data_IF_296254041709
#
_entry.id   IF_296254041709
#
_cell.length_a   1.000
_cell.length_b   1.000
_cell.length_c   1.000
_cell.angle_alpha   90.00
_cell.angle_beta   90.00
_cell.angle_gamma   90.00
#
_symmetry.space_group_name_H-M   'P 1'
#
loop_
_entity.id
_entity.type
_entity.pdbx_description
1 polymer ?
#
# COMPACT_ATOMS: atom_id res chain seq x y z
N UNK A 1 0.43 1.79 12.01
CA UNK A 1 1.30 0.14 11.67
C UNK A 1 2.15 0.36 10.94
N UNK A 2 3.43 -0.54 11.23
CA UNK A 2 4.77 0.36 10.94
C UNK A 2 5.09 -0.16 9.30
N UNK A 3 5.26 0.88 8.85
CA UNK A 3 6.17 0.69 7.60
C UNK A 3 7.63 -0.17 7.33
N UNK A 4 8.36 0.18 9.14
CA UNK A 4 10.00 -0.38 9.11
C UNK A 4 9.28 -1.73 8.95
N UNK A 5 8.54 -2.83 8.59
CA UNK A 5 7.97 -4.21 8.44
C UNK A 5 8.01 -4.23 6.80
N UNK A 6 8.08 -4.07 6.33
CA UNK A 6 7.82 -3.68 4.82
C UNK A 6 9.45 -3.73 4.41
N UNK A 7 9.72 -2.72 4.51
CA UNK A 7 10.95 -2.02 4.62
C UNK A 7 12.30 -3.57 4.97
N UNK A 8 11.91 -3.78 5.99
CA UNK A 8 12.37 -5.33 6.37
C UNK A 8 12.66 -6.55 5.84
N UNK A 9 11.11 -6.47 5.35
CA UNK A 9 11.04 -7.92 4.17
C UNK A 9 11.49 -7.00 3.29
N UNK A 10 11.41 -6.22 2.60
CA UNK A 10 12.42 -5.83 1.29
C UNK A 10 13.50 -6.20 1.56
N UNK A 11 14.42 -6.05 2.25
CA UNK A 11 15.78 -6.39 1.97
C UNK A 11 15.92 -7.91 2.35
N UNK A 12 15.12 -8.57 2.84
CA UNK A 12 15.54 -10.32 3.10
C UNK A 12 15.06 -10.56 1.50
N UNK A 13 13.98 -9.90 0.84
CA UNK A 13 14.21 -9.97 -0.74
C UNK A 13 15.26 -9.78 -1.43
N UNK A 14 15.99 -8.70 -1.25
CA UNK A 14 17.11 -8.46 -1.46
C UNK A 14 18.29 -9.14 -1.61
N UNK A 15 18.33 -9.45 -0.55
CA UNK A 15 19.15 -10.57 0.44
C UNK A 15 18.99 -12.19 -0.31
N UNK A 16 18.06 -12.16 -1.15
CA UNK A 16 17.91 -13.67 -2.20
C UNK A 16 17.00 -14.61 -1.11
N UNK A 17 16.74 -13.96 0.39
CA UNK A 17 16.34 -15.38 1.88
C UNK A 17 14.94 -15.68 1.43
N UNK A 18 13.87 -14.42 0.92
CA UNK A 18 12.45 -14.59 1.00
C UNK A 18 12.62 -14.70 -0.93
N UNK A 19 11.55 -15.75 -1.60
CA UNK A 19 11.15 -15.80 -2.81
C UNK A 19 9.43 -16.17 -2.37
N UNK A 20 8.41 -15.98 -3.73
CA UNK A 20 7.66 -16.79 -3.74
C UNK A 20 7.62 -17.65 -5.04
N UNK A 21 6.11 -18.56 -5.17
CA UNK A 21 5.96 -18.82 -6.13
C UNK A 21 5.42 -18.45 -7.63
N UNK A 22 5.87 -18.60 -8.67
CA UNK A 22 5.18 -18.19 -9.93
C UNK A 22 4.26 -17.11 -10.15
N UNK A 23 3.99 -16.13 -10.37
CA UNK A 23 2.41 -15.51 -10.40
C UNK A 23 1.88 -15.22 -8.85
N UNK A 24 2.78 -15.29 -8.23
CA UNK A 24 1.91 -15.09 -6.54
C UNK A 24 2.47 -13.46 -6.22
N UNK A 25 3.86 -13.15 -6.64
CA UNK A 25 4.12 -11.64 -6.54
C UNK A 25 3.17 -10.89 -7.13
N UNK A 26 2.89 -11.11 -8.62
CA UNK A 26 2.39 -10.27 -9.30
C UNK A 26 1.17 -9.71 -8.79
N UNK A 27 0.14 -11.31 -8.57
CA UNK A 27 -1.20 -11.24 -8.48
C UNK A 27 -1.13 -10.16 -6.74
N UNK A 28 -0.11 -10.54 -5.79
CA UNK A 28 -0.04 -10.02 -4.74
C UNK A 28 -0.27 -8.13 -4.77
N UNK A 29 0.65 -7.81 -5.64
CA UNK A 29 0.99 -6.40 -6.05
C UNK A 29 -0.03 -5.83 -6.62
N UNK A 30 -1.35 -6.46 -7.60
CA UNK A 30 -2.36 -6.00 -8.39
C UNK A 30 -3.61 -6.11 -7.23
N UNK A 31 -3.18 -6.56 -6.05
CA UNK A 31 -4.01 -6.33 -5.52
C UNK A 31 -3.94 -5.69 -4.17
N UNK A 32 -2.51 -5.66 -4.15
CA UNK A 32 -2.14 -4.22 -3.47
C UNK A 32 -2.77 -2.73 -4.48
N UNK A 33 -2.30 -2.71 -5.27
CA UNK A 33 -3.26 -1.48 -6.36
C UNK A 33 -4.21 -1.24 -6.47
N UNK A 34 -5.26 -2.77 -6.20
CA UNK A 34 -6.73 -2.10 -5.59
C UNK A 34 -7.12 -1.77 -4.55
N UNK A 35 -6.01 -1.78 -3.53
CA UNK A 35 -6.70 -1.92 -2.36
C UNK A 35 -6.01 -0.31 -2.11
N UNK A 36 -5.02 0.43 -2.99
CA UNK A 36 -4.81 1.69 -3.33
C UNK A 36 -5.62 2.61 -3.28
N UNK A 37 -6.71 2.04 -4.38
CA UNK A 37 -7.24 2.47 -5.46
C UNK A 37 -8.60 3.12 -4.55
N UNK A 38 -9.49 2.39 -3.59
CA UNK A 38 -10.38 1.71 -2.99
C UNK A 38 -9.99 2.87 -1.28
N UNK A 39 -8.48 2.83 -1.19
CA UNK A 39 -8.33 3.64 -0.04
C UNK A 39 -8.27 5.09 -0.37
N UNK A 40 -7.77 5.51 -1.66
CA UNK A 40 -7.46 7.22 -1.97
C UNK A 40 -8.94 7.55 -2.38
N UNK A 41 -9.96 6.55 -2.57
CA UNK A 41 -11.68 7.10 -3.09
C UNK A 41 -12.08 7.38 -1.65
N UNK A 42 -11.76 6.54 -0.53
CA UNK A 42 -11.91 6.37 1.04
C UNK A 42 -11.34 8.13 1.55
N UNK A 43 -10.20 7.97 1.07
CA UNK A 43 -9.49 9.60 1.73
C UNK A 43 -10.42 10.85 1.23
N UNK A 44 -11.10 10.88 -0.47
CA UNK A 44 -11.18 11.44 -1.18
C UNK A 44 -13.01 11.80 -0.42
N UNK A 45 -13.80 10.76 -0.03
CA UNK A 45 -15.00 10.76 0.82
C UNK A 45 -14.30 11.58 2.55
N UNK A 46 -13.56 11.19 2.91
CA UNK A 46 -13.12 12.08 3.98
C UNK A 46 -12.80 13.44 3.96
N UNK A 47 -12.86 13.83 2.64
CA UNK A 47 -12.36 15.30 2.38
C UNK A 47 -14.04 15.91 2.94
N UNK A 48 -14.87 15.67 2.12
CA UNK A 48 -16.33 16.35 2.48
C UNK A 48 -16.77 15.60 3.97
N UNK A 49 -16.49 15.17 4.46
CA UNK A 49 -16.41 15.10 6.36
C UNK A 49 -15.58 16.24 7.19
N UNK A 50 -14.83 16.80 6.47
CA UNK A 50 -13.86 18.14 7.27
C UNK A 50 -14.98 19.02 7.36
N UNK A 51 -15.99 19.16 6.80
CA UNK A 51 -17.03 20.63 7.21
C UNK A 51 -18.39 19.84 7.73
N UNK A 52 -19.21 20.09 8.62
CA UNK A 52 -20.57 19.55 8.79
C UNK A 52 -21.34 20.72 9.01
N UNK A 53 -22.50 20.19 8.46
CA UNK A 53 -23.64 21.96 8.35
C UNK A 53 -24.39 20.65 8.81
N UNK A 54 -25.68 21.22 8.77
CA UNK A 54 -27.14 21.01 9.24
C UNK A 54 -27.40 20.04 10.23
N UNK A 55 -26.72 20.35 11.44
CA UNK A 55 -27.11 20.21 12.54
C UNK A 55 -27.84 21.19 13.43
N UNK A 56 -28.10 22.41 12.97
CA UNK A 56 -28.64 23.51 13.23
C UNK A 56 -27.84 25.03 14.33
N UNK A 57 -28.22 25.74 14.67
CA UNK A 57 -27.91 27.10 14.79
C UNK A 57 -27.45 27.04 16.72
N UNK A 58 -27.82 26.00 17.27
CA UNK A 58 -27.80 25.64 18.81
C UNK A 58 -26.30 25.70 19.30
N UNK A 59 -25.95 26.20 20.11
CA UNK A 59 -24.33 25.56 20.97
C UNK A 59 -24.38 24.27 21.04
N UNK A 60 -25.01 23.39 20.89
CA UNK A 60 -24.86 21.83 21.23
C UNK A 60 -24.52 21.66 19.95
N UNK A 61 -25.29 22.06 18.76
CA UNK A 61 -25.55 21.49 17.54
C UNK A 61 -23.92 22.00 17.02
N UNK A 62 -23.78 23.72 16.77
CA UNK A 62 -22.13 23.46 16.56
C UNK A 62 -21.31 23.02 16.95
N UNK A 63 -21.04 22.61 18.26
CA UNK A 63 -19.98 21.56 18.93
C UNK A 63 -20.04 20.29 18.62
N UNK A 64 -21.55 19.91 18.35
CA UNK A 64 -21.60 18.28 17.55
C UNK A 64 -20.31 18.37 16.33
N UNK A 65 -20.64 19.42 15.16
CA UNK A 65 -20.40 19.46 14.25
C UNK A 65 -18.78 19.51 14.18
N UNK A 66 -18.28 20.88 14.84
CA UNK A 66 -17.23 20.83 15.06
C UNK A 66 -16.06 19.68 15.94
N UNK A 67 -16.65 18.36 16.20
CA UNK A 67 -16.35 17.09 17.03
C UNK A 67 -16.20 16.80 15.75
N UNK A 68 -17.27 16.12 15.07
CA UNK A 68 -17.21 15.17 13.79
C UNK A 68 -15.90 15.52 12.64
N UNK A 69 -16.20 17.18 12.82
CA UNK A 69 -14.67 17.87 11.62
C UNK A 69 -13.73 17.63 12.45
N UNK A 70 -13.75 17.23 13.11
CA UNK A 70 -12.03 16.89 14.17
C UNK A 70 -11.95 15.79 13.86
N UNK A 71 -12.96 14.72 13.93
CA UNK A 71 -12.73 12.98 13.46
C UNK A 71 -12.41 13.31 11.90
N UNK A 72 -12.84 13.82 10.97
CA UNK A 72 -12.47 13.80 9.99
C UNK A 72 -11.10 14.69 9.18
N UNK A 73 -10.72 15.29 10.05
CA UNK A 73 -9.51 16.04 9.99
C UNK A 73 -8.85 17.46 11.00
N UNK A 74 -7.96 16.75 10.96
CA UNK A 74 -7.57 18.40 12.31
C UNK A 74 -7.91 18.01 13.37
N UNK A 75 -8.16 16.86 14.27
CA UNK A 75 -8.00 16.57 15.38
C UNK A 75 -6.71 15.43 15.77
N UNK A 76 -6.80 15.16 17.01
CA UNK A 76 -6.55 13.83 17.69
C UNK A 76 -6.29 12.28 16.47
N UNK A 77 -4.68 11.70 15.59
CA UNK A 77 -5.39 11.14 14.62
C UNK A 77 -7.22 11.04 13.86
N UNK A 78 -6.71 12.09 13.18
CA UNK A 78 -8.46 12.04 12.43
C UNK A 78 -7.74 11.16 11.67
N UNK A 79 -9.05 10.70 10.15
CA UNK A 79 -9.54 9.83 9.68
C UNK A 79 -8.48 10.07 8.19
N UNK A 80 -8.32 11.45 7.80
CA UNK A 80 -7.64 11.69 6.59
C UNK A 80 -6.17 11.24 6.84
N UNK A 81 -5.60 11.68 8.36
CA UNK A 81 -4.26 10.99 8.83
C UNK A 81 -4.36 9.72 8.59
N UNK A 82 -5.16 8.51 9.00
CA UNK A 82 -4.96 7.58 9.07
C UNK A 82 -4.52 6.48 7.78
N UNK A 83 -5.79 7.27 6.66
CA UNK A 83 -5.82 6.47 5.22
C UNK A 83 -4.54 6.96 4.74
N UNK A 84 -3.82 8.22 5.24
CA UNK A 84 -2.50 8.78 4.44
C UNK A 84 -1.75 7.52 5.18
N UNK A 85 -1.90 7.14 6.42
CA UNK A 85 -0.55 6.16 6.88
C UNK A 85 -0.86 4.88 6.20
N UNK A 86 -2.13 4.25 6.30
CA UNK A 86 -3.21 2.92 5.50
C UNK A 86 -2.33 3.09 4.28
N UNK A 87 -2.44 4.12 3.00
CA UNK A 87 -1.63 4.00 2.08
C UNK A 87 -0.35 3.97 1.88
N UNK A 88 0.22 4.68 2.78
CA UNK A 88 1.64 4.65 2.87
C UNK A 88 2.27 2.90 2.99
N UNK A 89 1.73 2.44 3.69
CA UNK A 89 1.98 0.74 4.13
C UNK A 89 1.51 0.27 2.48
N UNK A 90 0.51 0.11 2.58
CA UNK A 90 0.27 -0.79 1.46
C UNK A 90 1.37 -0.08 -0.26
N UNK A 91 1.74 0.63 -0.36
CA UNK A 91 2.65 1.61 -1.53
C UNK A 91 3.78 0.49 -0.72
N UNK A 92 4.24 0.66 0.06
CA UNK A 92 5.43 -0.36 0.74
C UNK A 92 5.32 -2.05 0.06
N UNK A 93 4.11 -2.62 0.64
CA UNK A 93 3.76 -3.79 0.14
C UNK A 93 3.92 -4.00 -0.94
N UNK A 94 3.19 -3.13 -1.86
CA UNK A 94 3.27 -2.98 -3.36
C UNK A 94 4.57 -3.59 -3.98
N UNK A 95 5.71 -2.39 -3.38
CA UNK A 95 6.84 -2.28 -3.70
C UNK A 95 7.71 -3.59 -3.43
N UNK A 96 7.19 -3.90 -2.54
CA UNK A 96 8.13 -5.60 -2.52
C UNK A 96 7.52 -6.47 -3.15
N UNK A 97 6.22 -6.66 -3.40
CA UNK A 97 5.82 -7.85 -4.19
C UNK A 97 6.18 -7.36 -6.04
N UNK A 98 5.92 -6.30 -6.29
CA UNK A 98 6.97 -6.43 -7.88
C UNK A 98 8.46 -6.43 -7.52
N UNK A 99 9.28 -6.06 -6.13
CA UNK A 99 10.56 -6.73 -6.21
C UNK A 99 10.55 -7.94 -6.42
N UNK A 100 10.38 -8.95 -6.01
CA UNK A 100 9.55 -10.48 -5.91
C UNK A 100 9.50 -10.83 -7.20
N UNK A 101 8.60 -10.06 -7.90
CA UNK A 101 8.40 -10.88 -9.33
C UNK A 101 9.52 -10.35 -10.24
N UNK A 102 10.64 -9.10 -9.93
CA UNK A 102 11.15 -8.86 -10.85
C UNK A 102 12.41 -9.27 -10.62
N UNK A 103 13.01 -9.98 -9.82
CA UNK A 103 13.87 -11.12 -9.08
C UNK A 103 13.72 -12.35 -9.76
N UNK A 104 13.00 -12.83 -9.29
CA UNK A 104 12.03 -14.26 -10.24
C UNK A 104 12.41 -14.13 -11.62
N UNK A 105 11.78 -13.38 -12.39
CA UNK A 105 12.12 -13.22 -14.13
C UNK A 105 13.31 -13.06 -14.43
N UNK A 106 14.27 -12.39 -13.64
CA UNK A 106 15.59 -12.07 -13.79
C UNK A 106 16.50 -13.71 -13.43
N UNK A 107 15.96 -14.47 -12.49
CA UNK A 107 16.91 -15.41 -11.95
C UNK A 107 16.05 -16.47 -13.36
N UNK A 108 14.81 -16.39 -14.04
CA UNK A 108 14.32 -17.32 -14.61
C UNK A 108 15.24 -17.20 -16.69
N UNK A 109 15.06 -16.00 -16.41
CA UNK A 109 16.38 -15.40 -17.94
C UNK A 109 17.45 -16.13 -17.45
N UNK A 110 18.14 -15.90 -16.63
CA UNK A 110 19.61 -16.17 -16.36
C UNK A 110 20.07 -17.48 -16.92
N UNK A 111 18.75 -18.21 -15.95
CA UNK A 111 18.77 -19.91 -16.05
C UNK A 111 19.00 -20.11 -17.79
N UNK A 112 17.88 -19.77 -18.37
CA UNK A 112 17.66 -20.14 -19.66
C UNK A 112 18.73 -19.68 -20.13
N UNK A 113 19.32 -18.84 -20.08
CA UNK A 113 20.29 -18.66 -20.98
C UNK A 113 21.38 -19.70 -20.73
N UNK A 114 21.89 -19.71 -19.61
CA UNK A 114 23.13 -20.84 -19.16
C UNK A 114 22.61 -22.22 -20.09
N UNK A 115 21.37 -22.63 -20.27
CA UNK A 115 20.99 -23.91 -20.50
C UNK A 115 21.17 -24.24 -22.16
N UNK A 116 20.95 -22.77 -22.80
CA UNK A 116 20.81 -22.80 -24.14
C UNK A 116 22.73 -22.92 -24.50
N UNK A 117 23.39 -22.08 -23.87
CA UNK A 117 24.69 -21.81 -24.12
C UNK A 117 25.19 -23.18 -23.85
N UNK A 118 24.82 -24.13 -22.67
CA UNK A 118 25.24 -25.48 -22.61
C UNK A 118 24.96 -26.35 -24.02
N UNK A 119 23.96 -26.09 -24.51
CA UNK A 119 23.20 -27.54 -25.30
C UNK A 119 24.03 -26.83 -27.12
N UNK A 120 24.43 -25.56 -27.26
CA UNK A 120 24.85 -24.97 -28.28
C UNK A 120 26.53 -25.35 -28.10
N UNK A 121 27.06 -25.88 -27.05
CA UNK A 121 28.49 -26.43 -26.88
C UNK A 121 29.31 -27.57 -26.49
N UNK A 122 28.15 -28.12 -27.41
CA UNK A 122 28.20 -29.76 -27.35
C UNK A 122 28.19 -30.62 -28.96
#
# INVERSE_FOLDING_TARGET
>A
MNGSLWSSIGESVDAGELYLEPGVAEKCAQRCAQLLDELELARTQALDLARIDGLGPLPSGIALARKFEQKASGGEYPLDQALADHITVVEQMQSVFEKIAQNFTAAEESNAQRFTGLEHGR
#
